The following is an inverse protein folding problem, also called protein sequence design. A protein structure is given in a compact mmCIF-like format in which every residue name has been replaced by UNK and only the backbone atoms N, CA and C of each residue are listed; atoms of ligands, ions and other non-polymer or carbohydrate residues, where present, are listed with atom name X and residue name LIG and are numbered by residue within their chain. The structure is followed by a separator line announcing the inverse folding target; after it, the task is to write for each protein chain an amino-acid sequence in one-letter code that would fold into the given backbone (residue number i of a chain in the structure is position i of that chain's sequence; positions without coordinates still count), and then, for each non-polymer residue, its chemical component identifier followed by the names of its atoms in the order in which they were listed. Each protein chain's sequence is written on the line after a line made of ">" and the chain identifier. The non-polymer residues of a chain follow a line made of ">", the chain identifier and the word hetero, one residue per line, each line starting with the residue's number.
data_IF_003354768997
#
_entry.id   IF_003354768997
#
_cell.length_a   1.000
_cell.length_b   1.000
_cell.length_c   1.000
_cell.angle_alpha   90.00
_cell.angle_beta   90.00
_cell.angle_gamma   90.00
#
_symmetry.space_group_name_H-M   'P 1'
#
loop_
_entity.id
_entity.type
_entity.pdbx_description
1 polymer ?
#
# COMPACT_ATOMS: atom_id res chain seq x y z
N UNK A 1 -50.07 27.98 45.04
CA UNK A 1 -49.75 28.42 43.28
C UNK A 1 -48.18 27.85 43.61
N UNK A 2 -47.06 28.33 44.98
CA UNK A 2 -46.04 27.78 44.89
C UNK A 2 -45.59 26.63 44.77
N UNK A 3 -46.20 25.35 45.12
CA UNK A 3 -45.73 24.21 43.96
C UNK A 3 -45.64 24.22 43.26
N UNK A 4 -46.66 24.10 42.35
CA UNK A 4 -47.20 24.15 41.09
C UNK A 4 -45.96 24.97 40.35
N UNK A 5 -45.49 26.07 40.69
CA UNK A 5 -44.57 27.01 40.12
C UNK A 5 -42.99 26.35 40.32
N UNK A 6 -42.79 25.88 41.26
CA UNK A 6 -41.87 25.41 41.76
C UNK A 6 -41.37 23.83 40.26
N UNK A 7 -42.69 23.09 40.26
CA UNK A 7 -42.87 21.75 39.38
C UNK A 7 -42.50 22.64 38.26
N UNK A 8 -43.48 23.37 37.67
CA UNK A 8 -43.36 23.80 35.85
C UNK A 8 -41.85 24.43 35.85
N UNK A 9 -41.35 24.84 36.77
CA UNK A 9 -39.73 25.65 36.84
C UNK A 9 -38.63 24.36 36.38
N UNK A 10 -38.79 23.42 37.66
CA UNK A 10 -38.49 22.18 37.36
C UNK A 10 -38.42 21.34 36.40
N UNK A 11 -39.30 20.87 35.67
CA UNK A 11 -40.09 20.70 34.29
C UNK A 11 -39.06 21.04 32.96
N UNK A 12 -39.22 22.44 32.93
CA UNK A 12 -38.45 23.44 31.86
C UNK A 12 -37.65 23.65 32.26
N UNK A 13 -36.49 23.59 33.02
CA UNK A 13 -35.03 22.67 33.15
C UNK A 13 -34.27 21.66 32.62
N UNK A 14 -35.09 20.59 33.30
CA UNK A 14 -35.00 19.33 32.83
C UNK A 14 -35.36 19.19 31.44
N UNK A 15 -36.35 19.05 31.05
CA UNK A 15 -36.49 19.27 29.57
C UNK A 15 -35.64 19.63 28.42
N UNK A 16 -35.67 21.38 28.92
CA UNK A 16 -34.87 22.21 28.29
C UNK A 16 -33.50 21.65 28.01
N UNK A 17 -32.84 20.92 29.21
CA UNK A 17 -31.33 20.60 29.36
C UNK A 17 -31.43 18.99 28.35
N UNK A 18 -32.61 18.51 28.38
CA UNK A 18 -32.66 17.13 27.66
C UNK A 18 -32.71 17.82 26.08
N UNK A 19 -33.23 18.78 26.03
CA UNK A 19 -33.18 18.88 24.23
C UNK A 19 -32.41 19.48 23.81
N UNK A 20 -31.98 20.22 25.00
CA UNK A 20 -30.45 20.96 24.34
C UNK A 20 -29.31 20.12 24.27
N UNK A 21 -29.58 19.02 25.07
CA UNK A 21 -28.31 17.78 25.18
C UNK A 21 -28.40 17.20 23.76
N UNK A 22 -29.79 16.63 23.15
CA UNK A 22 -29.83 15.70 21.99
C UNK A 22 -29.73 16.77 21.17
N UNK A 23 -29.79 18.16 21.17
CA UNK A 23 -29.96 18.86 20.14
C UNK A 23 -28.38 19.51 19.88
N UNK A 24 -27.46 19.29 20.74
CA UNK A 24 -25.76 19.40 20.75
C UNK A 24 -25.56 18.21 20.39
N UNK A 25 -25.87 17.08 20.88
CA UNK A 25 -25.42 15.56 20.28
C UNK A 25 -25.72 15.30 19.01
N UNK A 26 -26.94 15.73 18.34
CA UNK A 26 -27.13 15.56 16.85
C UNK A 26 -26.91 16.24 15.96
N UNK A 27 -25.76 17.51 16.04
CA UNK A 27 -25.03 18.32 15.08
C UNK A 27 -23.61 17.88 15.78
N UNK A 28 -22.76 18.01 17.27
CA UNK A 28 -21.62 17.91 17.43
C UNK A 28 -20.96 16.92 18.42
N UNK A 29 -19.89 16.85 18.15
CA UNK A 29 -19.05 17.37 17.50
C UNK A 29 -19.44 16.62 15.79
N UNK A 30 -19.38 17.88 14.38
CA UNK A 30 -18.94 17.30 13.38
C UNK A 30 -17.88 15.74 13.45
N UNK A 31 -18.33 14.74 12.90
CA UNK A 31 -17.49 13.67 12.37
C UNK A 31 -16.51 14.34 11.31
N UNK A 32 -14.76 14.19 11.44
CA UNK A 32 -14.36 14.43 10.15
C UNK A 32 -13.69 12.87 10.22
N UNK A 33 -14.04 12.47 8.88
CA UNK A 33 -13.07 11.04 8.04
C UNK A 33 -11.33 11.33 7.61
N UNK A 34 -11.09 12.20 7.39
CA UNK A 34 -9.90 12.55 7.39
C UNK A 34 -9.45 13.99 7.79
N UNK A 35 -7.87 13.58 8.53
CA UNK A 35 -7.66 15.14 8.63
C UNK A 35 -7.40 16.40 7.79
N UNK A 36 -8.04 17.42 7.64
CA UNK A 36 -8.23 18.29 6.70
C UNK A 36 -6.31 18.65 6.70
N UNK A 37 -5.46 18.55 7.60
CA UNK A 37 -4.29 18.80 6.84
C UNK A 37 -3.52 17.98 6.32
N UNK A 38 -3.88 16.74 6.10
CA UNK A 38 -3.28 15.81 5.56
C UNK A 38 -3.58 15.51 4.11
N UNK A 39 -2.89 14.51 3.78
CA UNK A 39 -2.88 13.56 2.32
C UNK A 39 -2.83 12.22 2.69
N UNK A 40 -3.16 11.15 1.88
CA UNK A 40 -3.04 10.22 2.18
C UNK A 40 -2.35 9.21 0.84
N UNK A 41 -0.87 8.62 1.34
CA UNK A 41 -0.86 7.82 0.21
C UNK A 41 -0.61 6.35 0.46
N UNK A 42 -1.21 5.76 -0.71
CA UNK A 42 -1.81 4.35 -1.18
C UNK A 42 -0.70 4.01 -2.15
N UNK A 43 0.18 2.60 -1.18
CA UNK A 43 0.80 2.29 -2.08
C UNK A 43 0.50 0.95 -2.29
N UNK A 44 -0.23 0.50 -3.60
CA UNK A 44 -0.97 -0.44 -4.40
C UNK A 44 -0.29 -0.87 -5.69
N UNK A 45 0.22 -2.37 -5.95
CA UNK A 45 0.79 -2.86 -6.77
C UNK A 45 0.84 -4.39 -6.27
N UNK A 46 0.99 -5.16 -8.13
CA UNK A 46 1.36 -6.52 -7.98
C UNK A 46 2.38 -6.82 -8.70
N UNK A 47 3.97 -7.35 -8.52
CA UNK A 47 4.86 -7.61 -9.62
C UNK A 47 5.14 -8.61 -9.02
N UNK A 48 5.45 -9.81 -9.84
CA UNK A 48 6.30 -11.30 -10.02
C UNK A 48 7.82 -10.48 -10.34
N UNK A 49 8.68 -10.72 -9.22
CA UNK A 49 9.80 -11.25 -8.92
C UNK A 49 10.38 -11.80 -10.18
N UNK A 50 11.77 -11.71 -10.92
CA UNK A 50 12.43 -12.49 -11.55
C UNK A 50 12.54 -13.73 -11.08
N UNK A 51 12.81 -15.01 -12.02
CA UNK A 51 13.48 -16.66 -11.76
C UNK A 51 14.09 -16.08 -11.10
N UNK A 52 14.00 -16.83 -9.83
CA UNK A 52 14.78 -17.25 -8.71
C UNK A 52 16.10 -17.67 -9.07
N UNK A 53 16.06 -19.06 -9.66
CA UNK A 53 17.10 -19.67 -10.43
C UNK A 53 17.49 -19.07 -12.14
N UNK A 54 18.45 -19.39 -12.86
CA UNK A 54 18.95 -19.58 -14.34
C UNK A 54 18.27 -20.85 -14.55
N UNK A 55 17.86 -20.41 -15.90
CA UNK A 55 17.27 -22.16 -16.98
C UNK A 55 18.43 -22.63 -16.78
N UNK A 56 18.37 -23.52 -16.10
CA UNK A 56 19.62 -24.65 -16.82
C UNK A 56 19.02 -25.11 -18.54
N UNK A 57 20.26 -25.55 -18.80
CA UNK A 57 20.90 -26.50 -20.05
C UNK A 57 20.76 -27.59 -19.86
N UNK A 58 19.79 -28.41 -20.29
CA UNK A 58 20.18 -29.87 -20.48
C UNK A 58 21.36 -30.24 -21.32
N UNK A 59 21.82 -31.56 -21.15
CA UNK A 59 22.69 -31.97 -22.16
C UNK A 59 22.18 -33.28 -22.82
N UNK A 60 22.87 -33.98 -23.85
CA UNK A 60 22.40 -34.74 -24.75
C UNK A 60 21.93 -35.88 -24.00
N UNK A 61 22.54 -36.23 -23.18
CA UNK A 61 22.44 -37.65 -22.29
C UNK A 61 20.87 -37.41 -21.82
N UNK A 62 21.07 -36.37 -21.23
CA UNK A 62 19.90 -35.95 -20.14
C UNK A 62 18.41 -35.90 -20.97
N UNK A 63 18.71 -35.45 -22.21
CA UNK A 63 17.59 -35.61 -23.41
C UNK A 63 17.25 -36.61 -23.76
N UNK A 64 18.27 -37.46 -23.97
CA UNK A 64 17.77 -39.06 -24.41
C UNK A 64 17.19 -39.61 -23.60
N UNK A 65 17.28 -39.87 -22.29
CA UNK A 65 16.59 -40.94 -21.31
C UNK A 65 15.46 -40.02 -20.93
N UNK A 66 14.71 -38.81 -21.42
CA UNK A 66 13.53 -38.42 -21.41
C UNK A 66 12.44 -38.92 -22.55
N UNK A 67 11.47 -39.05 -22.45
CA UNK A 67 10.78 -39.62 -23.67
C UNK A 67 10.68 -38.36 -24.86
N UNK A 68 10.38 -38.63 -25.96
CA UNK A 68 10.41 -37.96 -27.21
C UNK A 68 9.65 -36.54 -26.95
N UNK A 69 8.51 -36.45 -26.58
CA UNK A 69 7.31 -35.63 -26.28
C UNK A 69 8.02 -34.51 -25.04
N UNK A 70 8.93 -35.21 -24.05
CA UNK A 70 9.38 -34.02 -22.88
C UNK A 70 10.78 -33.99 -23.03
N UNK A 71 11.87 -33.84 -24.22
CA UNK A 71 12.76 -33.47 -24.53
C UNK A 71 13.14 -31.62 -24.58
N UNK A 72 12.86 -30.94 -23.38
CA UNK A 72 12.51 -29.54 -23.51
C UNK A 72 14.08 -29.46 -23.41
N UNK A 73 15.30 -28.80 -24.13
CA UNK A 73 16.84 -28.27 -24.39
C UNK A 73 16.79 -27.63 -22.81
N UNK A 74 15.72 -26.71 -22.36
CA UNK A 74 16.39 -25.45 -21.04
C UNK A 74 15.16 -25.93 -20.17
N UNK A 75 15.68 -26.26 -18.69
CA UNK A 75 14.86 -26.52 -17.42
C UNK A 75 14.98 -25.08 -16.73
N UNK A 76 13.81 -24.19 -16.59
CA UNK A 76 13.30 -23.16 -15.90
C UNK A 76 13.26 -23.44 -14.47
N UNK A 77 12.99 -23.11 -13.34
CA UNK A 77 12.76 -23.03 -11.73
C UNK A 77 11.57 -22.06 -12.04
N UNK A 78 10.30 -22.49 -10.93
CA UNK A 78 8.86 -22.00 -11.24
C UNK A 78 8.98 -20.80 -10.39
N UNK A 79 9.89 -20.80 -9.45
CA UNK A 79 10.03 -20.00 -7.93
C UNK A 79 10.42 -18.62 -8.18
N UNK A 80 9.62 -17.64 -7.62
CA UNK A 80 10.03 -16.34 -8.04
C UNK A 80 11.09 -15.79 -7.19
N UNK A 81 11.84 -14.56 -7.17
CA UNK A 81 12.72 -13.72 -6.09
C UNK A 81 11.55 -13.06 -5.74
N UNK A 82 11.71 -13.05 -4.24
CA UNK A 82 10.85 -11.53 -3.36
C UNK A 82 11.08 -10.51 -3.91
N UNK A 83 10.26 -9.39 -3.88
CA UNK A 83 10.45 -8.05 -4.10
C UNK A 83 10.80 -7.27 -2.34
N UNK A 84 11.71 -6.72 -2.67
CA UNK A 84 11.83 -5.17 -1.82
C UNK A 84 11.31 -4.63 -2.10
N UNK A 85 10.53 -3.77 -1.34
CA UNK A 85 10.56 -2.42 -1.49
C UNK A 85 10.56 -1.59 -0.69
N UNK A 86 10.84 -0.51 -0.79
CA UNK A 86 11.04 0.97 -0.06
C UNK A 86 10.58 2.11 -0.97
N UNK A 87 10.03 2.73 0.31
CA UNK A 87 9.28 4.47 0.41
C UNK A 87 9.86 5.28 1.10
N UNK A 88 10.43 6.27 0.92
CA UNK A 88 11.15 7.15 1.68
C UNK A 88 10.01 8.68 1.13
N UNK A 89 10.05 9.46 2.25
CA UNK A 89 9.33 10.90 2.28
C UNK A 89 10.55 11.68 2.85
N UNK A 90 10.89 12.82 2.16
CA UNK A 90 12.14 14.02 2.70
C UNK A 90 13.02 13.22 3.09
N UNK A 91 13.38 12.00 2.42
CA UNK A 91 14.72 11.58 3.43
C UNK A 91 14.53 10.94 4.70
N UNK A 92 13.09 10.50 4.84
CA UNK A 92 12.87 9.68 6.02
C UNK A 92 12.27 8.23 5.33
N UNK A 93 12.30 7.41 5.96
CA UNK A 93 12.01 5.93 5.61
C UNK A 93 10.57 5.73 6.06
N UNK A 94 9.63 5.86 5.09
CA UNK A 94 7.62 5.54 5.44
C UNK A 94 7.56 3.93 5.65
N UNK A 95 8.29 3.39 4.36
CA UNK A 95 7.77 1.60 4.22
C UNK A 95 8.89 1.30 3.57
N UNK A 96 9.14 -0.08 4.44
CA UNK A 96 10.47 -1.24 3.70
C UNK A 96 9.43 -2.35 4.16
N UNK A 97 9.67 -3.07 3.14
CA UNK A 97 9.06 -4.63 3.25
C UNK A 97 10.17 -5.70 2.52
N UNK A 98 10.19 -6.80 2.30
CA UNK A 98 10.12 -7.91 1.93
C UNK A 98 9.29 -8.12 1.12
N UNK A 99 8.96 -8.63 0.02
CA UNK A 99 7.09 -9.21 -0.24
C UNK A 99 7.53 -10.65 -0.71
N UNK A 100 7.20 -11.95 0.22
CA UNK A 100 7.32 -13.09 -0.39
C UNK A 100 6.41 -13.35 -1.70
N UNK A 101 7.33 -14.14 -2.89
CA UNK A 101 5.61 -14.71 -4.13
C UNK A 101 5.03 -15.21 -3.42
N UNK A 102 3.43 -15.20 -4.18
CA UNK A 102 2.59 -15.97 -3.64
C UNK A 102 2.43 -17.00 -4.32
N UNK A 103 1.40 -18.32 -3.72
CA UNK A 103 1.38 -19.52 -4.18
C UNK A 103 1.84 -20.45 -3.90
N UNK A 104 1.52 -21.98 -3.83
CA UNK A 104 2.21 -22.69 -3.06
C UNK A 104 3.56 -23.13 -3.77
N UNK A 105 3.33 -22.79 -5.28
CA UNK A 105 4.90 -22.98 -5.60
C UNK A 105 5.59 -22.13 -5.29
N UNK A 106 5.40 -20.70 -4.86
CA UNK A 106 6.21 -19.07 -4.93
C UNK A 106 6.47 -18.75 -6.34
N UNK A 107 5.30 -18.70 -7.05
CA UNK A 107 5.63 -18.77 -8.56
C UNK A 107 5.06 -17.27 -8.85
N UNK A 108 4.31 -17.45 -7.80
CA UNK A 108 2.61 -15.75 -7.76
C UNK A 108 3.60 -14.60 -7.70
N UNK A 109 3.33 -13.31 -8.47
CA UNK A 109 3.40 -12.05 -7.79
C UNK A 109 3.06 -11.75 -6.63
N UNK A 110 4.43 -10.88 -6.23
CA UNK A 110 4.42 -10.22 -4.30
C UNK A 110 3.23 -8.63 -4.89
N UNK A 111 2.34 -8.82 -3.66
CA UNK A 111 1.35 -7.61 -3.66
C UNK A 111 1.92 -6.57 -2.28
N UNK A 112 1.79 -5.36 -2.36
CA UNK A 112 1.53 -5.20 -1.11
C UNK A 112 0.04 -3.67 -1.38
N UNK A 113 -0.38 -3.64 -0.50
CA UNK A 113 -1.34 -2.54 0.00
C UNK A 113 -0.80 -1.81 1.44
N UNK A 114 -0.70 -0.56 1.24
CA UNK A 114 -0.31 -0.35 2.45
C UNK A 114 -0.80 1.58 1.76
N UNK A 115 -1.32 1.93 3.45
CA UNK A 115 -1.91 3.85 3.56
C UNK A 115 -1.12 4.21 4.43
N UNK A 116 -0.57 5.90 4.11
CA UNK A 116 0.13 6.40 5.23
C UNK A 116 0.00 7.76 5.14
N UNK A 117 -1.10 8.30 5.92
CA UNK A 117 -1.17 9.78 6.87
C UNK A 117 -0.10 10.07 6.11
N UNK A 118 -0.03 11.30 5.02
CA UNK A 118 1.46 12.31 5.85
C UNK A 118 0.78 13.76 5.43
N UNK A 119 1.41 14.86 5.81
CA UNK A 119 1.34 16.04 6.06
C UNK A 119 0.52 16.54 4.57
N UNK A 120 -0.03 17.26 4.38
CA UNK A 120 -0.52 18.20 3.17
C UNK A 120 0.89 18.89 2.99
N UNK A 121 1.16 19.15 1.23
CA UNK A 121 2.16 20.47 1.34
C UNK A 121 3.31 19.72 -0.01
N UNK A 122 4.42 20.34 0.00
CA UNK A 122 5.46 20.12 -0.90
C UNK A 122 6.45 18.89 0.08
N UNK A 123 6.19 17.24 -1.01
CA UNK A 123 7.18 16.41 -0.76
C UNK A 123 8.16 16.11 -1.59
N UNK A 124 9.32 15.62 -1.44
CA UNK A 124 9.98 14.91 -1.61
C UNK A 124 10.34 13.25 -1.93
N UNK A 125 9.50 12.30 -2.96
CA UNK A 125 9.45 11.21 -2.54
C UNK A 125 10.55 10.09 -3.21
N UNK A 126 11.18 9.27 -2.72
CA UNK A 126 11.85 8.16 -3.21
C UNK A 126 11.52 6.72 -3.23
N UNK A 127 10.87 5.83 -3.95
CA UNK A 127 10.87 4.78 -4.38
C UNK A 127 11.62 3.68 -5.09
N UNK A 128 11.87 2.86 -4.49
CA UNK A 128 13.00 1.69 -4.89
C UNK A 128 12.39 0.50 -4.35
N UNK A 129 12.62 0.12 -5.57
CA UNK A 129 12.19 -1.93 -5.68
C UNK A 129 13.84 -2.27 -6.34
N UNK A 130 13.51 -3.71 -5.50
CA UNK A 130 14.38 -4.88 -5.76
C UNK A 130 13.67 -6.05 -6.02
N UNK A 131 13.27 -6.66 -7.20
CA UNK A 131 12.68 -7.88 -8.05
C UNK A 131 13.53 -8.98 -8.03
N UNK A 132 14.99 -9.05 -7.95
CA UNK A 132 15.96 -10.34 -7.87
C UNK A 132 16.86 -10.56 -7.06
N UNK A 133 16.88 -11.76 -6.72
CA UNK A 133 18.08 -11.74 -5.83
C UNK A 133 19.23 -12.38 -6.59
N UNK A 134 19.91 -11.66 -7.83
CA UNK A 134 20.93 -12.07 -8.24
C UNK A 134 21.20 -10.66 -9.02
N UNK A 135 20.61 -9.58 -8.42
CA UNK A 135 21.20 -8.28 -8.57
C UNK A 135 21.67 -8.00 -6.40
N UNK A 136 22.56 -7.37 -6.65
CA UNK A 136 22.85 -6.88 -5.46
C UNK A 136 21.93 -5.70 -4.80
N UNK A 137 22.06 -4.76 -5.22
CA UNK A 137 21.19 -3.70 -4.89
C UNK A 137 19.89 -3.60 -5.61
N UNK A 138 19.10 -2.32 -5.39
CA UNK A 138 17.75 -1.97 -6.22
C UNK A 138 17.76 -1.79 -7.57
N UNK A 139 17.26 -2.04 -8.71
CA UNK A 139 17.56 -2.27 -9.55
C UNK A 139 15.82 -1.51 -10.18
N UNK A 140 15.53 -1.20 -9.79
CA UNK A 140 14.26 0.50 -9.40
C UNK A 140 14.33 1.35 -8.80
N UNK A 141 14.32 2.25 -8.96
CA UNK A 141 14.41 3.67 -8.59
C UNK A 141 13.81 4.84 -9.02
N UNK A 142 12.90 5.51 -8.51
CA UNK A 142 12.06 6.77 -8.90
C UNK A 142 12.49 7.73 -7.53
N UNK A 143 12.52 9.75 -7.78
CA UNK A 143 12.59 10.35 -7.44
C UNK A 143 11.40 11.17 -7.59
N UNK A 144 10.48 11.78 -7.08
CA UNK A 144 10.21 12.82 -8.24
C UNK A 144 9.65 13.90 -6.56
N UNK A 145 9.48 15.28 -6.84
CA UNK A 145 9.38 16.33 -5.82
C UNK A 145 7.85 16.67 -6.30
N UNK A 146 7.09 16.18 -5.06
CA UNK A 146 5.44 16.36 -5.37
C UNK A 146 4.50 17.56 -4.24
N UNK A 147 3.57 18.36 -4.93
CA UNK A 147 2.56 18.72 -3.74
C UNK A 147 1.53 18.05 -3.70
N UNK A 148 1.41 17.80 -2.17
CA UNK A 148 0.34 16.81 -1.67
C UNK A 148 -0.86 17.78 -1.53
N UNK A 149 -2.08 17.97 -2.06
CA UNK A 149 -2.99 18.86 -1.62
C UNK A 149 -3.89 17.98 -0.40
N UNK A 150 -4.67 18.71 0.36
CA UNK A 150 -5.13 18.39 1.62
C UNK A 150 -6.11 17.62 1.51
N UNK A 151 -6.86 16.18 1.86
CA UNK A 151 -7.69 15.13 1.40
C UNK A 151 -6.96 14.38 -0.02
N UNK A 152 -6.02 14.74 -0.43
CA UNK A 152 -5.81 13.76 -1.61
C UNK A 152 -5.34 12.28 -1.37
N UNK A 153 -6.02 11.53 -2.05
CA UNK A 153 -5.52 10.34 -2.01
C UNK A 153 -4.05 10.33 -3.36
N UNK A 154 -2.90 10.17 -2.65
CA UNK A 154 -1.35 9.87 -3.89
C UNK A 154 -1.12 8.17 -4.02
N UNK A 155 -1.38 8.09 -5.16
CA UNK A 155 -1.08 6.21 -5.32
C UNK A 155 0.21 6.61 -5.47
N UNK A 156 0.67 5.31 -5.22
CA UNK A 156 2.15 5.23 -6.12
C UNK A 156 1.81 3.48 -5.96
N UNK A 157 1.83 3.30 -7.59
CA UNK A 157 2.06 2.24 -7.96
C UNK A 157 3.42 1.93 -8.83
N UNK A 158 3.23 0.88 -9.15
CA UNK A 158 4.30 -0.26 -10.26
C UNK A 158 4.12 -1.03 -10.75
N UNK A 159 4.81 -0.24 -12.36
CA UNK A 159 4.22 -1.14 -13.35
C UNK A 159 5.96 -1.17 -14.46
N UNK A 160 6.62 -2.78 -14.28
CA UNK A 160 7.92 -2.30 -15.41
C UNK A 160 7.64 -1.90 -16.43
N UNK A 161 6.54 -2.60 -17.30
CA UNK A 161 5.91 -1.70 -18.65
C UNK A 161 6.23 -0.44 -19.07
N UNK A 162 5.54 -0.06 -18.06
CA UNK A 162 5.40 1.47 -17.98
C UNK A 162 6.77 2.17 -17.57
N UNK A 163 8.06 1.68 -17.56
CA UNK A 163 9.37 2.17 -17.62
C UNK A 163 9.42 2.30 -15.54
N UNK A 164 8.18 1.72 -14.89
CA UNK A 164 8.66 1.28 -13.69
C UNK A 164 7.69 1.79 -12.25
N UNK A 165 8.07 3.23 -11.86
CA UNK A 165 7.04 3.62 -10.49
C UNK A 165 5.92 4.49 -11.42
N UNK A 166 4.58 4.66 -10.68
CA UNK A 166 4.29 5.33 -11.11
C UNK A 166 3.60 5.78 -10.19
N UNK A 167 3.49 7.29 -10.47
CA UNK A 167 2.53 8.38 -8.97
C UNK A 167 1.80 9.28 -9.57
N UNK A 168 0.45 8.96 -8.94
CA UNK A 168 -0.38 9.92 -9.06
C UNK A 168 -1.77 10.03 -8.18
#
# INVERSE_FOLDING_TARGET
>A
MLKKIMQYSGQALFYGLFVAFIGYFSVAPAYVHFPSDQALIKVSFSHAGQPLEECRVRTAEELEKLPPNMRLPTQCGRERSPVTFELELDGKPVYRAELPPRGLSRDGASTVYQRFPVPAGQHRFRARLKDSVRVPDFNYTKEAEMTLAPGQVFVVDFNPRAGGFIFK
#
